data_IF_019807819383
#
_entry.id   IF_019807819383
#
_cell.length_a   1.000
_cell.length_b   1.000
_cell.length_c   1.000
_cell.angle_alpha   90.00
_cell.angle_beta   90.00
_cell.angle_gamma   90.00
#
_symmetry.space_group_name_H-M   'P 1'
#
loop_
_entity.id
_entity.type
_entity.pdbx_description
1 polymer ?
#
# COMPACT_ATOMS: atom_id res chain seq x y z
N UNK A 1 38.94 25.85 59.37
CA UNK A 1 37.99 25.42 58.50
C UNK A 1 37.28 24.87 59.36
N UNK A 2 35.85 25.19 60.21
CA UNK A 2 35.11 25.08 60.91
C UNK A 2 34.39 23.55 60.70
N UNK A 3 34.63 22.58 61.52
CA UNK A 3 34.03 21.46 62.06
C UNK A 3 32.52 21.48 61.53
N UNK A 4 31.65 22.02 61.71
CA UNK A 4 30.43 22.63 61.35
C UNK A 4 30.21 22.40 60.32
N UNK A 5 30.97 23.36 59.20
CA UNK A 5 30.68 23.17 57.73
C UNK A 5 31.48 22.19 57.15
N UNK A 6 32.12 20.97 57.20
CA UNK A 6 32.44 19.77 56.79
C UNK A 6 31.22 18.58 57.38
N UNK A 7 30.69 18.93 58.32
CA UNK A 7 29.23 17.99 58.58
C UNK A 7 28.06 18.49 57.99
N UNK A 8 27.90 19.72 57.42
CA UNK A 8 26.78 20.17 56.27
C UNK A 8 26.90 19.64 55.39
N UNK A 9 28.40 18.93 54.39
CA UNK A 9 28.73 18.90 53.91
C UNK A 9 28.59 17.18 53.23
N UNK A 10 28.28 17.08 54.68
CA UNK A 10 28.38 15.14 54.54
C UNK A 10 27.06 14.81 54.81
N UNK A 11 25.75 15.68 54.90
CA UNK A 11 24.78 15.74 54.94
C UNK A 11 23.45 15.95 54.29
N UNK A 12 24.63 16.46 52.87
CA UNK A 12 23.90 17.06 51.74
C UNK A 12 23.68 16.31 50.61
N UNK A 13 22.48 15.18 50.57
CA UNK A 13 21.47 14.27 49.84
C UNK A 13 21.46 14.87 48.32
N UNK A 14 21.94 16.05 48.45
CA UNK A 14 21.33 17.09 47.07
C UNK A 14 22.53 16.66 45.67
N UNK A 15 23.53 15.63 45.99
CA UNK A 15 24.65 15.48 45.24
C UNK A 15 24.36 14.11 44.91
N UNK A 16 23.73 12.65 45.54
CA UNK A 16 23.12 11.69 45.64
C UNK A 16 21.60 11.30 44.30
N UNK A 17 20.69 12.58 44.47
CA UNK A 17 19.75 13.02 43.77
C UNK A 17 20.30 13.30 42.31
N UNK A 18 21.34 14.65 41.93
CA UNK A 18 21.88 14.63 41.07
C UNK A 18 22.40 13.49 40.10
N UNK A 19 23.40 12.56 40.94
CA UNK A 19 24.03 11.49 40.14
C UNK A 19 22.72 9.91 40.02
N UNK A 20 21.46 9.79 40.32
CA UNK A 20 20.64 8.96 40.15
C UNK A 20 19.91 9.87 38.90
N UNK A 21 19.37 11.38 38.79
CA UNK A 21 18.89 11.72 37.52
C UNK A 21 19.77 11.49 36.59
N UNK A 22 21.09 11.84 36.81
CA UNK A 22 22.15 12.22 35.44
C UNK A 22 22.20 10.49 35.04
N UNK A 23 21.91 9.33 35.83
CA UNK A 23 21.81 7.98 35.63
C UNK A 23 20.28 7.67 34.72
N UNK A 24 19.01 8.12 35.46
CA UNK A 24 17.84 8.30 34.65
C UNK A 24 17.96 8.83 33.07
N UNK A 25 18.19 9.90 33.36
CA UNK A 25 18.46 10.79 32.26
C UNK A 25 19.24 9.92 30.68
N UNK A 26 20.46 9.54 31.32
CA UNK A 26 21.40 8.68 30.64
C UNK A 26 20.58 8.00 29.75
N UNK A 27 19.71 6.79 30.65
CA UNK A 27 19.08 5.34 30.58
C UNK A 27 17.97 6.00 29.41
N UNK A 28 17.37 6.95 29.64
CA UNK A 28 16.42 7.25 28.92
C UNK A 28 16.72 8.15 27.66
N UNK A 29 18.24 8.81 27.03
CA UNK A 29 18.05 8.94 26.19
C UNK A 29 18.96 7.57 25.64
N UNK A 30 19.41 6.51 25.82
CA UNK A 30 19.67 5.39 25.34
C UNK A 30 18.37 4.64 25.12
N UNK A 31 17.33 4.74 25.91
CA UNK A 31 16.18 4.15 25.03
C UNK A 31 15.66 4.59 23.86
N UNK A 32 15.64 6.35 23.86
CA UNK A 32 14.92 6.83 22.88
C UNK A 32 16.03 7.06 21.73
N UNK A 33 17.39 6.86 21.32
CA UNK A 33 17.93 6.53 20.51
C UNK A 33 17.63 5.09 20.21
N UNK A 34 17.36 3.85 20.73
CA UNK A 34 16.94 2.68 20.44
C UNK A 34 15.58 3.40 19.39
N UNK A 35 14.90 3.57 19.91
CA UNK A 35 13.33 3.56 19.71
C UNK A 35 13.90 4.73 17.93
N UNK A 36 14.37 5.74 18.01
CA UNK A 36 14.96 6.24 16.48
C UNK A 36 15.02 5.40 15.57
N UNK A 37 16.19 4.39 16.19
CA UNK A 37 16.75 3.82 15.15
C UNK A 37 15.67 2.33 14.37
N UNK A 38 15.07 1.79 15.58
CA UNK A 38 14.17 0.85 15.04
C UNK A 38 13.17 1.47 14.24
N UNK A 39 12.24 2.84 14.59
CA UNK A 39 11.19 3.64 13.88
C UNK A 39 11.60 3.50 12.61
N UNK A 40 12.94 4.23 12.11
CA UNK A 40 13.32 4.63 10.80
C UNK A 40 13.49 2.95 10.32
N UNK A 41 13.96 1.65 10.88
CA UNK A 41 14.45 0.56 10.59
C UNK A 41 12.85 0.05 9.66
N UNK A 42 11.60 0.44 10.60
CA UNK A 42 10.26 -0.22 9.85
C UNK A 42 9.85 0.56 8.81
N UNK A 43 9.96 2.18 8.79
CA UNK A 43 9.58 3.00 7.76
C UNK A 43 10.27 2.02 6.38
N UNK A 44 11.45 2.02 6.61
CA UNK A 44 12.19 1.97 5.38
C UNK A 44 11.99 0.57 5.10
N UNK A 45 12.01 -0.48 5.93
CA UNK A 45 10.75 -1.89 5.78
C UNK A 45 10.03 -1.87 4.70
N UNK A 46 9.36 -0.82 5.25
CA UNK A 46 7.66 -1.38 4.98
C UNK A 46 7.97 -0.30 3.38
N UNK A 47 8.90 1.08 3.18
CA UNK A 47 8.60 1.18 1.84
C UNK A 47 9.76 0.37 0.74
N UNK A 48 10.47 -1.03 1.26
CA UNK A 48 10.93 -1.69 0.57
C UNK A 48 9.71 -2.75 0.33
N UNK A 49 8.84 -3.00 1.51
CA UNK A 49 8.15 -4.04 1.09
C UNK A 49 6.93 -3.18 -0.33
N UNK A 50 6.85 -2.31 -0.06
CA UNK A 50 5.59 -1.17 -1.32
C UNK A 50 6.07 -1.48 -2.63
N UNK A 51 7.74 -1.68 -3.03
CA UNK A 51 8.26 -1.72 -3.58
C UNK A 51 8.39 -3.31 -4.54
N UNK A 52 8.55 -4.28 -3.28
CA UNK A 52 8.36 -5.48 -3.59
C UNK A 52 6.82 -6.36 -4.39
N UNK A 53 5.94 -5.32 -3.17
CA UNK A 53 4.66 -5.88 -4.02
C UNK A 53 4.39 -5.36 -5.07
N UNK A 54 4.91 -3.88 -5.75
CA UNK A 54 4.40 -3.71 -6.86
C UNK A 54 5.00 -4.41 -8.05
N UNK A 55 5.89 -4.82 -7.79
CA UNK A 55 7.13 -5.58 -8.76
C UNK A 55 6.77 -7.04 -8.80
N UNK A 56 6.18 -7.40 -7.84
CA UNK A 56 5.36 -8.63 -7.47
C UNK A 56 4.36 -8.86 -8.42
N UNK A 57 3.30 -7.98 -8.15
CA UNK A 57 2.16 -7.64 -9.28
C UNK A 57 2.48 -7.11 -10.70
N UNK A 58 3.31 -6.22 -10.94
CA UNK A 58 3.98 -6.34 -12.33
C UNK A 58 4.44 -7.00 -13.10
N UNK A 59 4.99 -8.05 -12.02
CA UNK A 59 5.29 -9.24 -12.50
C UNK A 59 4.06 -10.22 -13.24
N UNK A 60 3.20 -10.59 -12.30
CA UNK A 60 2.40 -11.47 -12.38
C UNK A 60 1.41 -10.94 -13.56
N UNK A 61 1.10 -9.97 -13.58
CA UNK A 61 0.73 -9.13 -14.94
C UNK A 61 1.22 -9.59 -16.19
N UNK A 62 2.46 -8.94 -15.99
CA UNK A 62 3.62 -9.36 -17.41
C UNK A 62 3.76 -10.83 -17.66
N UNK A 63 3.80 -11.55 -16.78
CA UNK A 63 2.96 -12.99 -16.89
C UNK A 63 1.60 -13.61 -17.92
N UNK A 64 0.77 -12.61 -17.50
CA UNK A 64 -0.13 -12.39 -18.27
C UNK A 64 -0.03 -12.39 -19.68
N UNK A 65 0.65 -11.11 -20.23
CA UNK A 65 0.31 -10.21 -21.25
C UNK A 65 1.88 -11.03 -22.04
N UNK A 66 2.77 -11.78 -21.38
CA UNK A 66 4.32 -11.96 -22.07
C UNK A 66 4.22 -13.29 -21.96
N UNK A 67 3.90 -14.29 -20.88
CA UNK A 67 3.59 -15.41 -20.91
C UNK A 67 4.91 -16.44 -20.59
N UNK A 68 5.88 -17.03 -21.80
CA UNK A 68 7.18 -17.65 -20.93
C UNK A 68 8.15 -16.83 -21.32
N UNK A 69 7.81 -15.18 -21.74
CA UNK A 69 8.79 -14.81 -22.39
C UNK A 69 9.60 -14.05 -21.00
N UNK A 70 10.23 -14.23 -20.49
CA UNK A 70 10.83 -14.13 -19.39
C UNK A 70 11.82 -13.12 -18.92
N UNK A 71 12.50 -13.07 -19.77
CA UNK A 71 13.80 -11.84 -20.08
C UNK A 71 12.55 -10.65 -20.40
N UNK A 72 11.66 -10.61 -21.06
CA UNK A 72 10.58 -9.30 -21.02
C UNK A 72 9.88 -9.11 -19.29
N UNK A 73 9.76 -10.06 -18.70
CA UNK A 73 8.72 -10.37 -16.99
C UNK A 73 9.91 -9.56 -16.39
N UNK A 74 10.82 -10.01 -16.91
CA UNK A 74 11.78 -9.54 -15.56
C UNK A 74 12.29 -8.08 -16.10
N UNK A 75 12.20 -7.59 -17.05
CA UNK A 75 12.30 -6.17 -17.68
C UNK A 75 10.84 -5.15 -16.63
N UNK A 76 10.05 -5.45 -16.74
CA UNK A 76 8.81 -4.68 -16.24
C UNK A 76 9.02 -4.94 -14.74
N UNK A 77 9.38 -6.30 -14.35
CA UNK A 77 9.44 -6.58 -12.70
C UNK A 77 10.77 -5.29 -12.34
N UNK A 78 11.87 -4.89 -12.76
CA UNK A 78 13.06 -4.43 -12.58
C UNK A 78 12.33 -2.89 -12.88
N UNK A 79 11.75 -2.42 -13.73
CA UNK A 79 11.02 -1.52 -13.70
C UNK A 79 9.98 -0.66 -12.84
N UNK A 80 9.20 -1.78 -12.56
CA UNK A 80 8.18 -1.43 -10.93
C UNK A 80 8.90 -1.67 -9.63
N UNK A 81 10.00 -2.23 -9.66
CA UNK A 81 10.76 -2.30 -8.53
C UNK A 81 10.93 -0.94 -8.43
N UNK A 82 12.05 -0.49 -9.15
CA UNK A 82 13.05 0.46 -9.00
C UNK A 82 11.79 1.97 -9.42
N UNK A 83 10.48 1.98 -9.92
CA UNK A 83 10.48 3.09 -9.90
C UNK A 83 9.50 3.18 -8.37
N UNK A 84 9.67 2.42 -7.23
CA UNK A 84 8.91 2.44 -6.17
C UNK A 84 9.80 2.47 -4.80
N UNK A 85 11.03 2.62 -5.10
CA UNK A 85 12.24 3.00 -4.04
C UNK A 85 12.83 4.32 -4.60
N UNK A 86 13.04 4.63 -3.30
CA UNK A 86 13.92 6.05 -2.86
C UNK A 86 15.00 5.89 -3.61
N UNK A 87 15.69 7.63 -3.70
CA UNK A 87 17.27 7.80 -4.42
C UNK A 87 17.67 7.24 -3.14
N UNK A 88 17.65 7.26 -1.95
CA UNK A 88 18.17 6.45 -0.79
C UNK A 88 18.68 5.17 -1.05
N UNK A 89 17.84 3.86 -1.87
CA UNK A 89 17.76 2.95 -1.75
C UNK A 89 18.32 2.06 -2.54
N UNK A 90 19.02 3.41 -3.99
CA UNK A 90 19.88 2.85 -4.40
C UNK A 90 19.74 1.77 -5.68
N UNK A 91 18.21 2.16 -6.55
CA UNK A 91 17.68 1.47 -7.18
C UNK A 91 18.63 0.45 -7.80
N UNK A 92 19.55 0.29 -8.63
CA UNK A 92 20.47 -0.60 -8.90
C UNK A 92 21.12 -1.62 -8.43
N UNK A 93 20.98 -1.66 -7.28
CA UNK A 93 21.50 -2.72 -6.47
C UNK A 93 20.73 -3.01 -5.08
N UNK A 94 19.24 -2.36 -5.11
CA UNK A 94 18.40 -2.71 -4.36
C UNK A 94 17.94 -4.18 -4.92
N UNK A 95 17.65 -4.17 -6.18
CA UNK A 95 16.82 -5.03 -6.76
C UNK A 95 18.02 -5.05 -8.26
N UNK A 96 17.73 -6.71 -7.99
CA UNK A 96 18.86 -6.87 -9.26
C UNK A 96 17.98 -8.72 -9.99
N UNK A 97 18.30 -8.98 -10.59
CA UNK A 97 18.10 -9.69 -12.02
C UNK A 97 17.74 -11.36 -11.39
N UNK A 98 18.70 -11.25 -10.35
CA UNK A 98 19.07 -12.46 -9.35
C UNK A 98 18.05 -12.57 -8.04
N UNK A 99 17.04 -11.36 -8.10
CA UNK A 99 16.16 -11.13 -6.87
C UNK A 99 14.94 -11.22 -6.89
N UNK A 100 14.68 -12.04 -8.73
CA UNK A 100 13.43 -12.45 -9.22
C UNK A 100 13.61 -13.86 -9.34
N UNK A 101 12.64 -14.28 -8.81
CA UNK A 101 12.20 -15.72 -8.57
C UNK A 101 11.23 -16.23 -9.37
N UNK A 102 10.88 -17.31 -10.40
CA UNK A 102 9.56 -17.64 -11.02
C UNK A 102 8.96 -18.88 -10.13
N UNK A 103 8.73 -19.35 -9.80
CA UNK A 103 7.55 -20.28 -9.21
C UNK A 103 6.10 -20.61 -10.28
N UNK A 104 6.14 -22.47 -10.03
CA UNK A 104 4.89 -22.97 -10.86
C UNK A 104 4.27 -23.40 -9.04
N UNK A 105 3.28 -23.18 -9.21
CA UNK A 105 2.28 -24.14 -8.14
C UNK A 105 2.70 -24.01 -6.94
N UNK A 106 3.94 -22.74 -6.10
CA UNK A 106 4.47 -22.74 -5.19
C UNK A 106 6.14 -23.42 -5.30
N UNK A 107 6.51 -23.73 -5.76
CA UNK A 107 7.84 -24.68 -6.43
C UNK A 107 8.57 -23.65 -7.73
N UNK A 108 9.70 -23.40 -7.08
CA UNK A 108 11.13 -23.07 -8.08
C UNK A 108 10.66 -23.78 -9.57
N UNK A 109 10.45 -22.71 -10.40
CA UNK A 109 10.53 -23.17 -11.96
C UNK A 109 10.29 -22.03 -13.12
N UNK A 110 11.10 -22.00 -14.22
CA UNK A 110 11.30 -21.77 -15.27
C UNK A 110 10.17 -22.01 -16.58
N UNK A 111 9.56 -23.12 -16.44
CA UNK A 111 8.70 -23.88 -17.38
C UNK A 111 7.43 -23.23 -17.24
N UNK A 112 6.91 -22.37 -17.60
CA UNK A 112 5.72 -21.78 -17.97
C UNK A 112 4.93 -21.50 -16.31
N UNK A 113 5.68 -20.77 -15.87
CA UNK A 113 5.62 -20.19 -14.28
C UNK A 113 4.28 -19.67 -14.45
N UNK A 114 3.64 -19.56 -13.42
CA UNK A 114 2.50 -19.05 -12.78
C UNK A 114 2.68 -17.94 -11.71
N UNK A 115 3.69 -18.02 -11.19
CA UNK A 115 3.93 -17.36 -9.65
C UNK A 115 5.60 -16.35 -9.87
N UNK A 116 5.38 -15.38 -9.54
CA UNK A 116 6.71 -14.59 -9.16
C UNK A 116 6.82 -14.01 -8.07
N UNK A 117 8.03 -14.05 -7.37
CA UNK A 117 8.75 -13.60 -5.91
C UNK A 117 9.72 -13.02 -5.96
N UNK A 118 10.01 -11.44 -5.91
CA UNK A 118 10.66 -10.21 -5.80
C UNK A 118 11.03 -9.65 -4.45
N UNK A 119 12.55 -10.07 -4.30
CA UNK A 119 13.06 -9.52 -3.54
C UNK A 119 13.75 -8.45 -3.47
N UNK A 120 13.65 -7.65 -1.90
CA UNK A 120 14.35 -5.94 -2.29
C UNK A 120 15.27 -5.52 -1.33
N UNK A 121 16.10 -5.19 -1.19
CA UNK A 121 17.12 -5.58 -0.36
C UNK A 121 17.72 -3.97 -0.39
N UNK A 122 18.18 -4.01 1.36
CA UNK A 122 19.21 -2.94 1.81
C UNK A 122 19.86 -3.89 2.84
N UNK A 123 21.33 -4.33 1.92
CA UNK A 123 22.34 -4.83 2.40
C UNK A 123 24.02 -4.48 2.55
N UNK A 124 24.35 -4.98 3.33
CA UNK A 124 26.13 -4.75 3.86
C UNK A 124 26.53 -4.95 2.60
N UNK A 125 26.56 -6.55 2.05
CA UNK A 125 27.02 -6.77 0.95
C UNK A 125 25.94 -6.68 -0.52
N UNK A 126 25.35 -5.78 -0.67
CA UNK A 126 25.71 -4.58 -2.09
C UNK A 126 25.96 -3.18 -1.82
N UNK A 127 26.50 -3.05 -0.41
CA UNK A 127 26.80 -1.96 -0.22
C UNK A 127 25.77 -0.16 0.07
N UNK A 128 24.62 -1.49 0.16
CA UNK A 128 23.68 -0.02 0.36
C UNK A 128 22.91 -0.61 1.93
N UNK A 129 23.24 -1.13 3.12
CA UNK A 129 22.62 -1.13 3.81
C UNK A 129 22.53 0.05 4.25
N UNK A 130 21.37 0.53 5.24
CA UNK A 130 20.56 1.34 5.87
C UNK A 130 21.79 2.10 7.00
N UNK A 131 22.39 3.33 7.69
CA UNK A 131 22.68 3.59 8.46
C UNK A 131 21.87 4.27 9.25
N UNK A 132 22.13 3.47 10.46
CA UNK A 132 21.72 3.77 11.98
C UNK A 132 21.94 5.52 12.16
N UNK A 133 21.22 5.82 12.58
CA UNK A 133 21.98 7.11 13.56
C UNK A 133 22.54 7.71 14.96
N UNK A 134 21.98 6.34 15.98
CA UNK A 134 22.92 5.87 17.01
C UNK A 134 23.78 4.77 17.06
N UNK A 135 22.81 3.60 16.18
CA UNK A 135 24.12 2.25 16.17
C UNK A 135 25.41 2.79 16.39
N UNK A 136 26.17 3.82 15.46
CA UNK A 136 27.48 4.31 16.11
C UNK A 136 28.15 3.92 17.35
N UNK A 137 26.87 4.93 18.03
CA UNK A 137 27.67 4.69 19.42
C UNK A 137 27.81 3.28 20.36
N UNK A 138 27.55 2.48 19.48
CA UNK A 138 27.42 0.54 20.38
C UNK A 138 28.22 -0.06 19.42
N UNK A 139 29.14 0.38 18.24
CA UNK A 139 29.81 -0.51 17.04
C UNK A 139 28.79 -0.76 16.10
N UNK A 140 27.47 -0.39 15.92
CA UNK A 140 26.90 -1.26 14.98
C UNK A 140 26.33 -0.19 14.18
N UNK A 141 26.90 0.49 13.17
CA UNK A 141 26.67 1.97 12.50
C UNK A 141 25.27 1.53 11.20
N UNK A 142 25.28 0.20 11.03
CA UNK A 142 24.41 -0.10 9.83
C UNK A 142 23.80 -1.37 10.20
N UNK A 143 22.08 -1.47 9.32
CA UNK A 143 21.30 -2.56 9.33
C UNK A 143 21.38 -2.97 7.84
N UNK A 144 20.93 -4.31 8.02
CA UNK A 144 20.41 -4.71 6.82
C UNK A 144 18.77 -4.84 6.64
N UNK A 145 18.26 -4.89 5.97
CA UNK A 145 16.81 -4.79 5.53
C UNK A 145 16.69 -5.55 4.10
N UNK A 146 15.45 -5.96 4.32
CA UNK A 146 14.90 -6.92 3.11
C UNK A 146 13.15 -6.98 3.54
N UNK A 147 12.75 -7.01 1.89
CA UNK A 147 11.35 -7.32 1.71
C UNK A 147 11.73 -8.38 0.59
N UNK A 148 10.05 -9.06 0.45
CA UNK A 148 9.72 -9.96 -0.19
C UNK A 148 7.98 -10.24 -0.51
N UNK A 149 8.25 -10.15 -1.60
CA UNK A 149 6.56 -9.90 -2.55
C UNK A 149 6.42 -11.24 -3.17
N UNK A 150 5.38 -12.16 -3.07
CA UNK A 150 4.78 -13.04 -4.66
C UNK A 150 3.80 -12.92 -4.84
N UNK A 151 3.26 -12.56 -6.38
CA UNK A 151 2.42 -12.84 -6.53
C UNK A 151 2.01 -13.55 -7.72
N UNK A 152 0.42 -14.05 -7.86
CA UNK A 152 0.58 -15.19 -8.88
C UNK A 152 -0.93 -15.03 -9.86
N UNK A 153 -0.72 -15.67 -11.15
CA UNK A 153 -1.51 -15.72 -12.21
C UNK A 153 -2.56 -16.90 -11.75
N UNK A 154 -3.93 -17.09 -11.64
CA UNK A 154 -4.87 -17.98 -11.57
C UNK A 154 -5.99 -17.57 -12.70
N UNK A 155 -5.97 -18.46 -13.01
CA UNK A 155 -7.09 -19.02 -14.00
C UNK A 155 -8.67 -18.25 -13.31
N UNK A 156 -9.88 -17.68 -13.97
CA UNK A 156 -10.65 -17.05 -13.59
C UNK A 156 -11.88 -17.84 -13.50
N UNK A 157 -11.45 -18.93 -14.25
CA UNK A 157 -12.58 -20.25 -13.96
C UNK A 157 -12.99 -20.62 -12.75
N UNK A 158 -12.29 -20.63 -11.60
CA UNK A 158 -12.11 -21.32 -10.43
C UNK A 158 -12.22 -20.36 -9.20
N UNK A 159 -12.97 -18.75 -9.31
CA UNK A 159 -12.82 -17.97 -8.28
C UNK A 159 -14.31 -18.28 -7.44
N UNK A 160 -14.42 -19.07 -6.65
CA UNK A 160 -15.74 -18.85 -5.17
C UNK A 160 -15.46 -17.58 -4.35
N UNK A 161 -16.36 -16.82 -4.50
CA UNK A 161 -16.08 -15.75 -3.96
C UNK A 161 -15.72 -14.04 -4.36
N UNK A 162 -15.52 -14.47 -5.97
CA UNK A 162 -15.01 -12.85 -6.42
C UNK A 162 -16.31 -12.08 -6.31
N UNK A 163 -16.15 -11.05 -5.75
CA UNK A 163 -16.88 -9.54 -5.44
C UNK A 163 -16.69 -8.98 -6.57
N UNK A 164 -17.16 -8.87 -8.23
CA UNK A 164 -16.65 -7.81 -8.98
C UNK A 164 -17.38 -6.89 -9.00
N UNK A 165 -16.61 -5.72 -8.15
CA UNK A 165 -17.21 -4.24 -7.92
C UNK A 165 -16.08 -3.07 -9.18
N UNK A 166 -16.87 -2.50 -9.69
CA UNK A 166 -17.07 -1.44 -10.55
C UNK A 166 -17.04 -0.41 -10.68
N UNK A 167 -16.41 1.07 -10.10
CA UNK A 167 -16.78 2.17 -10.21
C UNK A 167 -16.97 2.53 -11.76
N UNK A 168 -19.17 2.60 -11.93
CA UNK A 168 -18.98 3.03 -13.10
C UNK A 168 -18.64 3.99 -13.71
N UNK A 169 -18.00 4.60 -14.70
CA UNK A 169 -17.99 5.47 -15.16
C UNK A 169 -18.59 6.45 -15.68
N UNK A 170 -18.54 7.86 -15.75
CA UNK A 170 -19.55 8.64 -15.97
C UNK A 170 -19.76 9.01 -17.37
N UNK A 171 -21.42 9.34 -17.29
CA UNK A 171 -21.86 9.03 -18.65
C UNK A 171 -23.20 10.07 -18.65
N UNK A 172 -23.91 10.35 -20.05
CA UNK A 172 -24.95 11.37 -20.17
C UNK A 172 -25.69 10.33 -21.36
N UNK A 173 -26.76 9.97 -21.01
CA UNK A 173 -28.15 10.00 -21.62
C UNK A 173 -29.56 10.79 -21.78
N UNK A 174 -30.33 10.65 -22.89
CA UNK A 174 -31.21 11.71 -23.62
C UNK A 174 -32.47 10.81 -22.53
N UNK A 175 -33.09 11.51 -21.42
CA UNK A 175 -34.28 11.14 -20.90
C UNK A 175 -35.44 10.80 -21.80
N UNK A 176 -35.04 11.44 -22.54
CA UNK A 176 -36.44 12.10 -23.17
C UNK A 176 -36.42 11.36 -24.63
N UNK A 177 -35.54 10.20 -24.53
CA UNK A 177 -35.60 9.32 -26.27
C UNK A 177 -36.49 8.64 -26.24
N UNK A 178 -37.30 7.61 -25.73
CA UNK A 178 -38.46 6.67 -25.55
C UNK A 178 -39.82 7.26 -25.03
N UNK A 179 -40.41 7.69 -25.90
CA UNK A 179 -41.67 8.52 -25.53
C UNK A 179 -42.67 7.46 -25.70
N UNK A 180 -42.48 6.22 -25.76
CA UNK A 180 -43.30 5.17 -25.51
C UNK A 180 -44.38 4.38 -24.27
N UNK A 181 -43.21 4.78 -23.24
CA UNK A 181 -44.05 4.70 -22.21
C UNK A 181 -43.82 5.93 -21.66
N UNK A 182 -45.38 6.26 -20.92
CA UNK A 182 -44.95 7.97 -19.92
C UNK A 182 -44.33 7.62 -18.36
N UNK A 183 -44.43 6.33 -17.99
CA UNK A 183 -43.87 6.05 -16.82
C UNK A 183 -42.27 6.18 -16.46
N UNK A 184 -41.80 6.31 -17.41
CA UNK A 184 -40.02 6.58 -17.53
C UNK A 184 -39.63 7.73 -18.31
N UNK A 185 -40.46 8.59 -19.22
CA UNK A 185 -40.14 9.37 -19.49
C UNK A 185 -39.75 10.44 -18.90
N UNK A 186 -38.96 11.37 -18.74
CA UNK A 186 -38.56 12.44 -18.12
C UNK A 186 -38.39 12.13 -16.88
N UNK A 187 -38.14 10.95 -16.55
CA UNK A 187 -37.91 10.58 -14.76
C UNK A 187 -36.48 10.93 -13.93
N UNK A 188 -35.66 11.44 -14.86
CA UNK A 188 -33.97 11.17 -14.37
C UNK A 188 -33.56 10.60 -13.95
N UNK A 189 -33.98 8.94 -14.55
CA UNK A 189 -33.26 7.96 -14.08
C UNK A 189 -33.60 7.09 -16.08
N UNK A 190 -32.00 6.56 -15.87
CA UNK A 190 -31.88 5.81 -17.40
C UNK A 190 -32.45 4.71 -17.11
N UNK A 191 -33.61 4.15 -18.21
CA UNK A 191 -34.14 2.97 -18.48
C UNK A 191 -32.90 1.82 -19.69
N UNK A 192 -32.66 0.97 -18.50
CA UNK A 192 -31.58 -0.05 -18.92
C UNK A 192 -32.81 -0.93 -20.17
N UNK A 193 -33.95 -1.41 -20.14
CA UNK A 193 -34.47 -1.90 -20.98
C UNK A 193 -34.91 -1.32 -22.30
N UNK A 194 -35.01 -0.07 -22.39
CA UNK A 194 -34.97 0.98 -23.23
C UNK A 194 -34.00 1.14 -24.86
N UNK A 195 -34.09 0.07 -25.50
CA UNK A 195 -33.07 0.36 -26.19
C UNK A 195 -32.76 1.52 -27.04
N UNK A 196 -33.99 2.58 -26.86
CA UNK A 196 -33.91 4.12 -27.70
C UNK A 196 -33.49 4.67 -26.00
N UNK A 197 -33.28 4.71 -25.40
CA UNK A 197 -32.21 5.66 -24.41
C UNK A 197 -30.96 5.29 -24.26
N UNK A 198 -30.63 3.75 -24.05
CA UNK A 198 -29.63 3.15 -24.50
C UNK A 198 -28.90 3.38 -25.42
N UNK A 199 -29.34 3.90 -26.59
CA UNK A 199 -28.35 3.79 -27.86
C UNK A 199 -27.90 5.46 -27.71
N UNK A 200 -28.69 6.48 -26.72
CA UNK A 200 -28.29 7.85 -26.49
C UNK A 200 -26.70 8.37 -25.25
N UNK A 201 -26.56 6.81 -24.88
CA UNK A 201 -25.60 6.84 -23.90
C UNK A 201 -24.16 6.98 -24.37
N UNK A 202 -23.61 8.28 -23.66
CA UNK A 202 -22.17 8.79 -24.29
C UNK A 202 -21.72 8.44 -22.96
N UNK A 203 -20.54 8.20 -23.10
CA UNK A 203 -19.77 7.67 -21.87
C UNK A 203 -18.05 9.09 -22.01
N UNK A 204 -18.50 9.96 -20.57
CA UNK A 204 -17.21 10.91 -20.48
C UNK A 204 -16.10 10.85 -20.17
N UNK A 205 -16.55 9.17 -19.07
CA UNK A 205 -15.21 8.88 -18.10
C UNK A 205 -14.57 9.93 -17.19
N UNK A 206 -13.58 10.06 -16.49
CA UNK A 206 -13.38 10.49 -15.87
C UNK A 206 -11.87 11.58 -15.50
N UNK A 207 -12.26 12.58 -15.26
CA UNK A 207 -11.35 14.24 -15.81
C UNK A 207 -10.18 13.95 -14.28
N UNK A 208 -9.17 15.27 -14.44
CA UNK A 208 -8.94 16.27 -13.25
C UNK A 208 -9.46 16.66 -12.32
N UNK A 209 -10.94 17.02 -13.30
CA UNK A 209 -11.90 17.90 -12.40
C UNK A 209 -12.48 16.86 -11.82
N UNK A 210 -12.75 15.56 -11.63
CA UNK A 210 -13.33 14.74 -10.80
C UNK A 210 -12.57 14.29 -9.58
N UNK A 211 -11.82 14.53 -9.56
CA UNK A 211 -10.49 14.31 -8.12
C UNK A 211 -11.57 15.21 -6.97
N UNK A 212 -11.66 13.79 -6.04
CA UNK A 212 -12.28 13.90 -4.69
C UNK A 212 -13.95 14.52 -4.74
N UNK A 213 -14.44 13.53 -5.85
CA UNK A 213 -15.97 13.94 -6.01
C UNK A 213 -16.53 12.34 -5.76
N UNK A 214 -17.68 12.67 -4.24
CA UNK A 214 -18.21 11.53 -3.73
C UNK A 214 -18.88 10.69 -4.62
N UNK A 215 -18.64 9.53 -4.98
CA UNK A 215 -19.29 8.45 -5.73
C UNK A 215 -19.77 7.68 -4.64
N UNK A 216 -21.19 7.41 -5.05
CA UNK A 216 -22.17 6.50 -4.10
C UNK A 216 -22.24 5.60 -4.86
N UNK A 217 -21.73 4.28 -4.61
CA UNK A 217 -21.45 3.11 -5.35
C UNK A 217 -23.20 2.10 -4.90
N UNK A 218 -23.95 2.79 -4.25
CA UNK A 218 -25.76 2.26 -4.26
C UNK A 218 -26.65 3.41 -3.81
N UNK A 219 -27.75 3.64 -4.59
CA UNK A 219 -28.92 4.21 -4.04
C UNK A 219 -29.77 2.85 -4.41
N UNK A 220 -30.57 2.16 -3.47
CA UNK A 220 -31.09 1.43 -3.66
C UNK A 220 -31.84 0.24 -2.56
N UNK A 221 -33.35 0.17 -2.10
CA UNK A 221 -33.86 -0.88 -1.57
C UNK A 221 -33.85 -2.27 -1.91
N UNK A 222 -33.31 -2.91 -1.29
CA UNK A 222 -33.24 -4.63 -1.40
C UNK A 222 -34.42 -5.16 -1.96
N UNK A 223 -35.52 -4.42 -2.39
CA UNK A 223 -36.85 -5.18 -2.76
C UNK A 223 -36.31 -5.01 -4.81
N UNK A 224 -35.54 -4.72 -5.24
CA UNK A 224 -35.59 -4.84 -6.88
C UNK A 224 -33.74 -5.37 -7.43
N UNK A 225 -33.84 -6.00 -6.43
CA UNK A 225 -32.50 -7.19 -5.99
C UNK A 225 -33.13 -8.54 -7.42
N UNK A 226 -32.46 -8.89 -7.96
CA UNK A 226 -32.89 -10.37 -9.10
C UNK A 226 -32.59 -11.70 -8.05
N UNK A 227 -31.76 -10.99 -6.98
CA UNK A 227 -31.30 -11.92 -5.61
C UNK A 227 -30.92 -11.45 -4.70
N UNK A 228 -31.21 -12.17 -3.00
CA UNK A 228 -31.04 -10.72 -2.14
C UNK A 228 -29.60 -11.39 -1.70
N UNK A 229 -28.74 -10.55 -1.56
CA UNK A 229 -27.61 -10.87 -0.59
C UNK A 229 -26.66 -9.43 -0.55
N UNK A 230 -26.34 -10.17 0.78
CA UNK A 230 -25.77 -8.77 1.87
C UNK A 230 -24.59 -7.54 0.83
N UNK A 231 -25.28 -6.92 0.70
CA UNK A 231 -23.86 -5.51 0.72
C UNK A 231 -25.03 -4.28 1.52
N UNK A 232 -23.92 -4.16 2.60
CA UNK A 232 -23.98 -2.40 2.93
C UNK A 232 -23.63 -1.46 2.15
N UNK A 233 -24.23 -0.24 2.21
CA UNK A 233 -23.55 0.88 1.35
C UNK A 233 -22.30 1.03 2.04
N UNK A 234 -21.26 1.02 0.59
CA UNK A 234 -19.66 1.41 0.96
C UNK A 234 -19.91 3.19 1.01
N UNK A 235 -19.64 3.94 1.73
CA UNK A 235 -19.35 5.74 1.15
C UNK A 235 -17.79 5.54 1.57
N UNK A 236 -17.25 5.70 0.50
CA UNK A 236 -15.65 6.66 0.69
C UNK A 236 -15.40 8.09 0.70
N UNK A 237 -15.19 8.22 1.53
CA UNK A 237 -14.75 9.93 1.58
C UNK A 237 -14.31 10.04 1.15
N UNK A 238 -14.27 11.41 0.92
CA UNK A 238 -13.45 12.22 -0.11
C UNK A 238 -12.16 12.38 0.51
N UNK A 239 -11.18 12.38 -0.55
CA UNK A 239 -9.88 12.41 -0.03
C UNK A 239 -9.66 13.61 0.76
N UNK A 240 -9.74 13.80 1.96
CA UNK A 240 -9.47 14.52 3.39
C UNK A 240 -10.34 15.54 3.57
N UNK A 241 -11.55 15.55 3.56
CA UNK A 241 -12.71 15.51 4.34
C UNK A 241 -13.61 15.18 4.44
N UNK A 242 -13.70 14.65 5.60
CA UNK A 242 -15.18 14.86 6.31
C UNK A 242 -14.65 13.79 7.05
N UNK A 243 -15.58 13.34 8.56
CA UNK A 243 -16.21 12.36 10.04
C UNK A 243 -16.92 11.56 8.73
N UNK A 244 -16.97 10.40 8.59
CA UNK A 244 -17.39 9.21 8.26
C UNK A 244 -18.84 9.15 8.82
N UNK A 245 -19.51 9.13 8.57
CA UNK A 245 -20.59 8.53 9.36
C UNK A 245 -21.61 7.13 8.72
N UNK A 246 -20.66 6.11 9.70
CA UNK A 246 -21.60 4.63 9.50
C UNK A 246 -23.26 4.95 9.39
N UNK A 247 -23.42 4.22 8.32
CA UNK A 247 -24.89 3.68 8.23
C UNK A 247 -25.90 4.67 8.17
N UNK A 248 -25.97 5.38 6.52
CA UNK A 248 -27.54 5.51 5.96
C UNK A 248 -27.08 4.91 4.49
#
# INVERSE_FOLDING_TARGET
MNTATMRSLYRDERGTSGLILALVLATLAGVAALALDLGAMHVRRSSLQTSADAAALAGANALISYGTDLPKVRTVILEYAKANLDSQDQADVAVQTSDIVFFKDGAPSTSAPNQVEVTVRRVAARGNAMSLFFGKAVDVPKADLSAKARAGVVNAASSKCLKPWAVATKFTWNDYADSRWSGNYGNGMLDVDSAAEMATVQVQGYGAADLGTPIVLKMGDPHDVIVPSQYNAINYPPLNKGIPVPGA
#
